data_IF_274172645884
#
_entry.id   IF_274172645884
#
_cell.length_a   1.000
_cell.length_b   1.000
_cell.length_c   1.000
_cell.angle_alpha   90.00
_cell.angle_beta   90.00
_cell.angle_gamma   90.00
#
_symmetry.space_group_name_H-M   'P 1'
#
loop_
_entity.id
_entity.type
_entity.pdbx_description
1 polymer ?
#
# COMPACT_ATOMS: atom_id res chain seq x y z
N UNK A 1 14.33 -19.84 13.67
CA UNK A 1 15.02 -19.30 14.34
C UNK A 1 13.85 -17.85 14.67
N UNK A 2 14.06 -17.15 15.93
CA UNK A 2 13.08 -15.93 15.98
C UNK A 2 13.87 -14.84 15.27
N UNK A 3 12.47 -14.44 14.96
CA UNK A 3 12.59 -12.71 13.77
C UNK A 3 13.16 -11.48 14.72
N UNK A 4 13.73 -11.12 14.16
CA UNK A 4 15.10 -10.04 14.74
C UNK A 4 14.33 -8.71 14.03
N UNK A 5 13.96 -8.03 15.01
CA UNK A 5 13.49 -6.60 14.52
C UNK A 5 14.74 -5.46 15.24
N UNK A 6 14.59 -4.54 14.66
CA UNK A 6 15.52 -3.84 14.84
C UNK A 6 14.36 -2.36 15.56
N UNK A 7 14.61 -2.04 16.59
CA UNK A 7 13.84 -0.58 17.18
C UNK A 7 14.87 0.62 17.34
N UNK A 8 14.50 1.53 16.48
CA UNK A 8 15.03 2.97 16.86
C UNK A 8 13.73 4.04 17.34
N UNK A 9 14.29 4.59 18.21
CA UNK A 9 13.27 5.62 18.91
C UNK A 9 14.73 6.36 19.89
N UNK A 10 14.18 7.64 20.31
CA UNK A 10 15.29 8.88 21.06
C UNK A 10 14.45 8.64 22.01
N UNK A 11 13.15 8.29 22.49
CA UNK A 11 13.02 8.12 23.97
C UNK A 11 13.10 6.71 24.48
N UNK A 12 13.72 6.62 25.55
CA UNK A 12 14.28 5.42 26.08
C UNK A 12 12.89 4.81 26.58
N UNK A 13 11.79 5.41 27.43
CA UNK A 13 10.62 4.69 27.91
C UNK A 13 9.93 3.64 26.92
N UNK A 14 9.68 4.81 25.75
CA UNK A 14 8.91 4.17 24.89
C UNK A 14 9.62 2.44 24.12
N UNK A 15 11.29 2.92 23.55
CA UNK A 15 11.83 2.38 23.50
C UNK A 15 11.98 0.80 24.33
N UNK A 16 11.86 0.91 25.61
CA UNK A 16 11.88 -0.54 26.73
C UNK A 16 10.66 -0.91 26.35
N UNK A 17 9.56 0.24 26.96
CA UNK A 17 8.20 -0.32 26.54
C UNK A 17 7.69 -1.19 25.12
N UNK A 18 8.55 -0.93 23.54
CA UNK A 18 8.07 -1.66 22.68
C UNK A 18 9.20 -2.90 22.45
N UNK A 19 10.23 -3.18 23.16
CA UNK A 19 11.18 -3.93 23.52
C UNK A 19 10.32 -5.42 24.73
N UNK A 20 10.04 -4.84 25.70
CA UNK A 20 9.36 -5.74 26.02
C UNK A 20 7.87 -6.45 25.51
N UNK A 21 7.30 -5.73 24.58
CA UNK A 21 6.38 -6.38 23.92
C UNK A 21 6.15 -7.20 22.83
N UNK A 22 7.14 -6.69 21.95
CA UNK A 22 8.01 -7.39 20.91
C UNK A 22 8.57 -8.76 21.62
N UNK A 23 9.28 -9.20 22.25
CA UNK A 23 10.39 -10.14 23.06
C UNK A 23 8.86 -10.66 23.98
N UNK A 24 7.69 -10.31 24.44
CA UNK A 24 6.75 -10.84 24.80
C UNK A 24 5.91 -11.78 23.76
N UNK A 25 6.14 -11.15 22.42
CA UNK A 25 5.35 -11.86 21.26
C UNK A 25 6.22 -13.02 20.42
N UNK A 26 7.17 -12.82 20.93
CA UNK A 26 8.73 -14.11 20.86
C UNK A 26 9.74 -13.57 19.26
N UNK A 27 9.70 -12.16 19.19
CA UNK A 27 10.81 -11.18 18.50
C UNK A 27 11.99 -11.38 19.30
N UNK A 28 13.05 -11.44 18.45
CA UNK A 28 14.50 -10.67 19.20
C UNK A 28 14.08 -9.41 18.67
N UNK A 29 14.91 -8.82 19.79
CA UNK A 29 14.98 -6.77 19.37
C UNK A 29 16.15 -6.59 19.38
N UNK A 30 16.88 -5.69 18.59
CA UNK A 30 18.02 -4.83 18.77
C UNK A 30 17.43 -3.67 18.62
N UNK A 31 18.19 -2.56 19.52
CA UNK A 31 17.86 -1.23 20.00
C UNK A 31 18.88 -0.62 19.68
N UNK A 32 18.54 0.73 18.99
CA UNK A 32 19.30 2.31 18.74
C UNK A 32 18.52 3.76 19.10
N UNK A 33 19.33 3.87 19.72
CA UNK A 33 18.96 5.37 20.29
C UNK A 33 18.51 6.49 19.57
N UNK A 34 19.12 6.11 18.08
CA UNK A 34 19.13 6.97 16.74
C UNK A 34 19.16 6.90 15.65
N UNK A 35 19.20 7.67 14.59
CA UNK A 35 18.94 7.17 13.13
C UNK A 35 20.48 6.57 12.42
N UNK A 36 21.64 7.16 13.01
CA UNK A 36 22.98 6.88 13.12
C UNK A 36 23.22 5.49 13.47
N UNK A 37 22.80 5.48 14.35
CA UNK A 37 23.56 3.71 15.16
C UNK A 37 22.00 2.91 14.98
N UNK A 38 20.86 3.06 14.03
CA UNK A 38 19.87 2.17 13.32
C UNK A 38 20.48 2.62 12.06
N UNK A 39 20.79 2.80 11.37
CA UNK A 39 21.99 2.91 10.00
C UNK A 39 22.81 1.73 10.16
N UNK A 40 23.56 2.11 11.37
CA UNK A 40 25.17 1.25 11.58
C UNK A 40 24.36 -0.10 11.45
N UNK A 41 23.44 -0.29 12.45
CA UNK A 41 23.32 -1.72 12.93
C UNK A 41 22.17 -2.89 11.60
N UNK A 42 22.28 -1.92 10.64
CA UNK A 42 21.52 -2.32 9.49
C UNK A 42 22.57 -2.95 8.42
N UNK A 43 23.20 -2.28 8.87
CA UNK A 43 24.90 -2.08 7.90
C UNK A 43 25.84 -3.38 8.60
N UNK A 44 25.60 -3.90 9.84
CA UNK A 44 26.72 -4.75 10.63
C UNK A 44 26.65 -5.60 10.56
N UNK A 45 27.60 -6.58 10.77
CA UNK A 45 27.95 -8.18 10.57
C UNK A 45 27.44 -9.21 11.23
N UNK A 46 25.95 -8.73 12.15
CA UNK A 46 25.58 -9.27 12.63
C UNK A 46 23.82 -9.96 12.29
N UNK A 47 24.09 -9.75 10.96
CA UNK A 47 23.11 -10.34 9.81
C UNK A 47 22.20 -9.19 10.13
N UNK A 48 21.38 -8.95 9.28
CA UNK A 48 20.39 -7.84 8.61
C UNK A 48 19.01 -8.35 9.82
N UNK A 49 17.98 -7.46 9.92
CA UNK A 49 17.15 -7.54 10.76
C UNK A 49 16.37 -7.73 9.63
N UNK A 50 14.83 -8.55 10.25
CA UNK A 50 13.68 -8.79 9.45
C UNK A 50 12.92 -7.37 9.49
N UNK A 51 12.75 -6.98 10.12
CA UNK A 51 12.13 -5.57 9.83
C UNK A 51 12.85 -4.26 11.09
N UNK A 52 12.44 -3.49 10.49
CA UNK A 52 12.93 -1.96 11.16
C UNK A 52 11.69 -1.41 12.00
N UNK A 53 11.55 -1.03 13.02
CA UNK A 53 10.57 -0.19 13.74
C UNK A 53 11.34 1.19 13.99
N UNK A 54 11.13 2.38 13.45
CA UNK A 54 11.87 3.70 13.18
C UNK A 54 10.99 4.79 13.67
N UNK A 55 11.58 5.06 14.53
CA UNK A 55 11.03 7.06 14.95
C UNK A 55 11.30 7.80 13.82
N UNK A 56 10.42 8.68 13.68
CA UNK A 56 10.61 9.39 12.63
C UNK A 56 11.42 10.48 13.17
N UNK A 57 10.96 11.31 14.63
CA UNK A 57 11.33 12.55 14.85
C UNK A 57 12.92 12.16 15.81
N UNK A 58 14.18 12.14 15.14
CA UNK A 58 15.14 11.45 16.76
C UNK A 58 16.28 12.39 16.58
N UNK A 59 17.11 12.96 17.27
CA UNK A 59 17.93 14.21 17.38
C UNK A 59 19.14 13.20 16.04
N UNK A 60 20.12 14.09 15.68
CA UNK A 60 21.23 14.12 14.63
C UNK A 60 20.59 13.82 13.47
N UNK A 61 20.48 12.41 13.27
CA UNK A 61 19.87 11.47 11.89
C UNK A 61 18.35 11.28 12.40
N UNK A 62 17.28 12.09 11.75
CA UNK A 62 16.19 11.43 11.50
C UNK A 62 16.06 10.49 11.14
N UNK A 63 14.66 9.42 11.54
CA UNK A 63 14.38 8.61 11.04
C UNK A 63 14.23 8.56 9.11
N UNK A 64 13.21 9.49 8.81
CA UNK A 64 13.25 10.00 7.15
C UNK A 64 14.64 9.93 6.47
N UNK A 65 15.39 10.33 6.93
CA UNK A 65 16.70 10.09 6.59
C UNK A 65 17.69 8.96 6.51
N UNK A 66 17.51 8.58 7.41
CA UNK A 66 18.10 6.67 7.93
C UNK A 66 17.65 6.30 6.77
N UNK A 67 16.16 6.05 6.86
CA UNK A 67 15.66 5.32 5.95
C UNK A 67 15.87 5.45 4.62
N UNK A 68 15.79 6.52 4.05
CA UNK A 68 16.45 7.02 2.61
C UNK A 68 17.99 6.26 2.70
N UNK A 69 18.86 6.80 3.62
CA UNK A 69 20.23 6.12 3.76
C UNK A 69 20.28 4.65 3.29
N UNK A 70 19.57 4.09 4.42
CA UNK A 70 19.40 2.58 3.84
C UNK A 70 18.68 1.88 2.93
N UNK A 71 17.79 2.55 2.13
CA UNK A 71 17.51 2.45 0.43
C UNK A 71 18.44 2.59 -0.29
N UNK A 72 19.21 3.87 -0.07
CA UNK A 72 20.42 4.49 -0.86
C UNK A 72 21.40 3.02 -0.64
N UNK A 73 21.72 2.42 0.48
CA UNK A 73 22.72 1.57 0.38
C UNK A 73 22.36 -0.05 -0.20
N UNK A 74 20.95 0.28 -0.87
CA UNK A 74 20.34 -1.31 -1.49
C UNK A 74 20.07 -2.29 -0.45
N UNK A 75 19.46 -1.44 0.81
CA UNK A 75 18.91 -2.65 2.05
C UNK A 75 17.11 -3.09 1.49
N UNK A 76 16.55 -3.58 1.36
CA UNK A 76 15.20 -3.84 1.12
C UNK A 76 14.30 -4.91 2.29
N UNK A 77 15.20 -4.71 3.41
CA UNK A 77 14.36 -4.67 5.28
C UNK A 77 13.38 -4.09 4.86
N UNK A 78 12.15 -4.66 5.77
CA UNK A 78 10.77 -3.61 5.77
C UNK A 78 11.16 -2.98 6.85
N UNK A 79 10.53 -1.58 6.50
CA UNK A 79 10.73 -0.13 7.86
C UNK A 79 9.20 -0.01 7.74
N UNK A 80 9.13 -0.40 9.04
CA UNK A 80 7.55 0.48 10.14
C UNK A 80 7.89 1.75 10.72
N UNK A 81 7.33 2.94 9.50
CA UNK A 81 7.58 3.83 10.54
C UNK A 81 6.41 4.28 11.49
N UNK A 82 6.80 4.93 13.14
CA UNK A 82 6.28 5.38 13.85
C UNK A 82 6.65 6.82 14.18
N UNK A 83 5.58 7.55 14.15
CA UNK A 83 5.11 8.96 13.93
C UNK A 83 4.57 10.26 14.77
N UNK A 84 4.61 10.47 16.09
CA UNK A 84 3.65 11.16 16.36
C UNK A 84 3.58 12.60 15.55
N UNK A 85 3.72 13.22 14.30
CA UNK A 85 3.26 14.46 13.66
C UNK A 85 1.62 13.72 12.93
N UNK A 86 0.99 14.60 13.36
CA UNK A 86 -0.59 14.23 12.81
C UNK A 86 -0.90 14.89 10.85
N UNK A 87 0.20 15.59 10.66
CA UNK A 87 0.02 16.12 9.18
C UNK A 87 0.00 14.62 7.71
N UNK A 88 -0.97 15.25 7.27
CA UNK A 88 -0.99 13.72 6.14
C UNK A 88 0.06 13.75 5.41
N UNK A 89 0.68 14.84 5.20
CA UNK A 89 2.25 15.35 4.19
C UNK A 89 3.33 14.16 4.95
N UNK A 90 3.59 14.83 6.50
CA UNK A 90 4.09 13.58 7.06
C UNK A 90 4.35 12.53 6.87
N UNK A 91 3.27 11.56 6.63
CA UNK A 91 2.59 10.15 5.87
C UNK A 91 3.15 9.82 4.54
N UNK A 92 2.84 11.09 3.99
CA UNK A 92 3.13 10.91 2.33
C UNK A 92 4.86 11.07 2.59
N UNK A 93 5.83 11.82 3.13
CA UNK A 93 6.98 12.06 3.26
C UNK A 93 7.37 10.70 3.66
N UNK A 94 7.42 9.80 4.51
CA UNK A 94 7.67 8.90 5.47
C UNK A 94 7.69 7.44 4.34
N UNK A 95 6.76 6.96 3.12
CA UNK A 95 6.62 6.45 2.25
C UNK A 95 7.22 6.69 0.82
N UNK A 96 7.36 8.13 0.64
CA UNK A 96 8.25 8.60 -0.37
C UNK A 96 9.70 8.37 -0.06
N UNK A 97 10.07 8.10 1.70
CA UNK A 97 11.42 8.20 1.63
C UNK A 97 11.80 6.68 1.64
N UNK A 98 10.78 5.68 1.47
CA UNK A 98 11.00 4.41 0.91
C UNK A 98 10.79 3.45 2.39
N UNK A 99 9.63 4.29 3.29
CA UNK A 99 9.33 2.95 3.79
C UNK A 99 7.91 1.92 3.50
N UNK A 100 8.11 1.07 4.34
CA UNK A 100 7.24 0.16 3.86
C UNK A 100 5.77 0.24 4.52
N UNK A 101 5.76 0.67 5.60
CA UNK A 101 4.38 0.92 5.94
C UNK A 101 4.50 2.42 7.59
N UNK A 102 3.26 2.64 8.19
CA UNK A 102 3.41 3.75 9.34
C UNK A 102 2.52 3.44 9.88
N UNK A 103 2.57 4.41 10.92
CA UNK A 103 2.03 3.71 12.15
C UNK A 103 2.04 5.02 13.56
N UNK A 104 0.93 5.95 13.60
CA UNK A 104 0.72 7.39 14.07
C UNK A 104 0.55 6.28 15.90
N UNK A 105 1.86 7.48 16.28
CA UNK A 105 1.16 7.36 18.07
C UNK A 105 0.37 8.33 18.49
N UNK A 106 -0.63 8.49 19.27
CA UNK A 106 -1.21 7.03 19.82
C UNK A 106 -1.84 5.76 18.87
N UNK A 107 -1.26 5.09 19.33
CA UNK A 107 -1.82 3.51 18.61
C UNK A 107 -1.30 2.55 19.44
N UNK A 108 -3.18 1.53 19.17
CA UNK A 108 -3.23 0.07 19.76
C UNK A 108 -2.00 -0.55 19.65
N UNK A 109 -2.15 -1.46 20.88
CA UNK A 109 -0.80 -2.58 20.83
C UNK A 109 -1.02 -3.59 19.25
N UNK A 110 -2.56 -3.78 19.83
CA UNK A 110 -2.93 -4.71 18.37
C UNK A 110 -2.93 -4.29 17.28
N UNK A 111 -2.50 -3.22 16.66
CA UNK A 111 -2.57 -2.37 15.46
C UNK A 111 -0.93 -2.77 15.41
N UNK A 112 -0.01 -2.06 15.94
CA UNK A 112 1.40 -2.29 15.94
C UNK A 112 1.78 -3.84 15.58
N UNK A 113 0.94 -4.84 16.44
CA UNK A 113 1.61 -6.03 16.33
C UNK A 113 0.98 -6.55 14.95
N UNK A 114 -0.27 -6.25 14.82
CA UNK A 114 -0.73 -6.16 13.27
C UNK A 114 0.16 -5.96 11.72
N UNK A 115 0.75 -4.89 12.34
CA UNK A 115 1.63 -4.40 10.94
C UNK A 115 2.77 -5.16 10.80
N UNK A 116 3.60 -5.16 12.37
CA UNK A 116 4.82 -6.52 12.14
C UNK A 116 4.59 -7.64 11.75
N UNK A 117 3.46 -8.09 12.04
CA UNK A 117 3.11 -9.55 11.50
C UNK A 117 2.64 -9.30 10.13
N UNK A 118 2.52 -7.96 9.23
CA UNK A 118 1.78 -7.88 8.09
C UNK A 118 3.54 -7.86 7.26
N UNK A 119 4.09 -6.98 7.89
CA UNK A 119 5.68 -6.70 7.19
C UNK A 119 6.58 -7.98 7.19
N UNK A 120 6.53 -9.09 8.46
CA UNK A 120 7.24 -9.98 8.45
C UNK A 120 7.03 -10.94 7.80
N UNK A 121 5.54 -11.37 6.96
CA UNK A 121 4.73 -12.77 6.24
C UNK A 121 6.02 -12.26 5.39
N UNK A 122 6.62 -13.27 4.82
CA UNK A 122 7.26 -13.51 3.46
C UNK A 122 6.61 -13.42 2.75
N UNK A 123 6.75 -12.78 1.75
CA UNK A 123 6.05 -13.62 0.03
C UNK A 123 6.66 -14.75 0.39
N UNK A 124 6.49 -15.39 -0.57
CA UNK A 124 7.14 -17.14 -0.77
C UNK A 124 8.00 -16.88 -1.53
N UNK A 125 9.56 -17.08 -1.32
CA UNK A 125 10.82 -17.59 -1.58
C UNK A 125 10.52 -18.76 -2.30
N UNK A 126 9.93 -18.28 -3.67
CA UNK A 126 9.77 -19.83 -4.59
C UNK A 126 10.91 -19.70 -5.42
N UNK A 127 11.92 -21.01 -4.91
CA UNK A 127 13.32 -21.08 -6.26
C UNK A 127 11.91 -21.24 -7.55
N UNK A 128 13.18 -21.00 -8.71
CA UNK A 128 12.74 -20.59 -10.00
C UNK A 128 12.24 -21.85 -10.60
N UNK A 129 10.81 -22.15 -10.50
CA UNK A 129 10.20 -23.40 -10.90
C UNK A 129 9.76 -23.28 -12.24
N UNK A 130 9.44 -24.06 -13.26
CA UNK A 130 8.66 -23.40 -14.32
C UNK A 130 7.43 -22.64 -14.42
N UNK A 131 7.48 -21.79 -15.25
CA UNK A 131 5.79 -20.97 -15.05
C UNK A 131 4.60 -21.43 -15.21
N UNK A 132 3.77 -21.74 -13.83
CA UNK A 132 2.88 -22.13 -13.88
C UNK A 132 0.92 -21.38 -14.01
N UNK A 133 0.27 -21.85 -14.47
CA UNK A 133 -1.04 -20.77 -14.67
C UNK A 133 -1.64 -20.45 -13.78
N UNK A 134 -1.60 -19.05 -13.31
CA UNK A 134 -2.04 -18.56 -11.86
C UNK A 134 -0.75 -17.71 -11.61
N UNK A 135 0.52 -17.83 -11.81
CA UNK A 135 1.60 -17.36 -11.56
C UNK A 135 1.75 -16.00 -11.41
N UNK A 136 0.89 -15.01 -12.66
CA UNK A 136 0.90 -14.05 -13.08
C UNK A 136 -1.02 -13.72 -12.78
N UNK A 137 -1.03 -12.09 -12.52
CA UNK A 137 -2.20 -12.10 -12.61
C UNK A 137 -1.72 -9.97 -13.83
N UNK A 138 -3.09 -9.95 -14.13
CA UNK A 138 -3.28 -9.26 -15.48
C UNK A 138 -4.93 -8.53 -15.51
N UNK A 139 -4.38 -6.99 -15.69
CA UNK A 139 -6.11 -6.27 -15.70
C UNK A 139 -5.65 -4.90 -16.38
N UNK A 140 -5.79 -4.85 -17.49
CA UNK A 140 -5.81 -4.15 -18.38
C UNK A 140 -4.24 -4.18 -19.13
N UNK A 141 -3.89 -2.33 -18.52
CA UNK A 141 -2.37 -2.28 -19.10
C UNK A 141 -1.01 -2.94 -17.78
N UNK A 142 -2.13 -3.06 -16.67
CA UNK A 142 -0.98 -3.60 -15.27
C UNK A 142 -0.68 -5.46 -15.29
N UNK A 143 0.57 -5.78 -15.26
CA UNK A 143 0.79 -7.56 -15.20
C UNK A 143 1.66 -6.89 -13.91
N UNK A 144 1.25 -8.02 -13.26
CA UNK A 144 2.08 -8.64 -11.85
C UNK A 144 2.54 -9.96 -11.77
N UNK A 145 3.87 -10.24 -12.21
CA UNK A 145 4.47 -11.39 -11.71
C UNK A 145 4.55 -11.81 -10.49
N UNK A 146 3.91 -12.85 -9.88
CA UNK A 146 3.90 -13.18 -8.04
C UNK A 146 5.03 -14.05 -7.79
N UNK A 147 5.74 -14.31 -8.81
CA UNK A 147 6.99 -15.07 -8.63
C UNK A 147 7.98 -14.48 -8.47
N UNK A 148 8.21 -13.42 -9.68
CA UNK A 148 9.22 -12.42 -9.57
C UNK A 148 9.19 -10.93 -8.82
N UNK A 149 8.13 -11.07 -8.40
CA UNK A 149 7.63 -10.22 -7.27
C UNK A 149 7.83 -8.49 -8.23
N UNK A 150 7.30 -8.54 -9.17
CA UNK A 150 7.57 -7.80 -10.05
C UNK A 150 6.25 -7.50 -10.34
N UNK A 151 6.00 -5.58 -10.95
CA UNK A 151 4.82 -5.11 -11.48
C UNK A 151 5.51 -4.26 -12.40
N UNK A 152 4.09 -4.13 -13.72
CA UNK A 152 4.37 -3.45 -14.99
C UNK A 152 3.12 -2.92 -14.70
N UNK A 153 3.15 -1.81 -15.66
CA UNK A 153 1.93 -0.91 -16.46
C UNK A 153 2.49 -0.66 -17.59
N UNK A 154 1.55 -0.74 -18.76
CA UNK A 154 2.43 -0.87 -20.25
C UNK A 154 3.73 -1.31 -20.32
N UNK A 155 3.90 -2.21 -19.83
CA UNK A 155 5.31 -3.16 -20.28
C UNK A 155 6.96 -1.99 -18.83
N UNK A 156 6.07 -1.17 -18.53
CA UNK A 156 7.10 -0.16 -17.54
C UNK A 156 7.02 -0.86 -16.13
N UNK A 157 8.10 -0.60 -15.58
CA UNK A 157 8.47 -1.81 -14.39
C UNK A 157 7.76 -0.23 -12.91
N UNK A 158 6.94 -0.50 -12.36
CA UNK A 158 6.68 -0.27 -11.20
C UNK A 158 7.13 -0.60 -9.91
N UNK A 159 7.84 0.68 -9.16
CA UNK A 159 8.28 0.44 -7.64
C UNK A 159 7.71 0.30 -6.82
N UNK A 160 6.65 -0.32 -5.99
CA UNK A 160 6.46 -0.61 -5.47
C UNK A 160 7.17 -1.31 -4.11
N UNK A 161 6.59 -0.36 -2.70
CA UNK A 161 6.71 -1.06 -1.63
C UNK A 161 5.85 -2.37 -1.22
N UNK A 162 6.65 -3.18 -0.44
CA UNK A 162 5.73 -4.28 0.12
C UNK A 162 4.24 -4.35 0.11
N UNK A 163 3.64 -3.71 1.30
CA UNK A 163 2.39 -3.30 1.36
C UNK A 163 1.47 -2.34 0.06
N UNK A 164 2.19 -1.50 -0.47
CA UNK A 164 1.42 -1.36 -2.08
C UNK A 164 1.60 -2.37 -2.91
N UNK A 165 2.26 -3.06 -3.19
CA UNK A 165 2.18 -4.58 -4.11
C UNK A 165 1.11 -5.23 -3.25
N UNK A 166 1.20 -5.71 -1.88
CA UNK A 166 -0.13 -6.85 -1.32
C UNK A 166 -1.78 -6.14 -1.44
N UNK A 167 -1.47 -4.49 -1.48
CA UNK A 167 -2.82 -3.92 -1.48
C UNK A 167 -3.16 -4.17 -3.42
N UNK A 168 -1.95 -4.04 -4.28
CA UNK A 168 -2.51 -4.19 -5.49
C UNK A 168 -2.65 -5.25 -6.42
N UNK A 169 -1.71 -6.09 -5.47
CA UNK A 169 -2.33 -7.98 -5.62
C UNK A 169 -3.86 -8.18 -4.89
N UNK A 170 -3.87 -7.80 -4.20
CA UNK A 170 -5.57 -8.26 -3.50
C UNK A 170 -6.74 -7.80 -4.67
N UNK A 171 -6.33 -6.25 -4.98
CA UNK A 171 -7.14 -5.44 -6.10
C UNK A 171 -7.68 -6.52 -7.55
N UNK A 172 -6.14 -7.06 -7.98
CA UNK A 172 -6.00 -7.53 -9.02
C UNK A 172 -6.97 -9.19 -9.22
N UNK A 173 -6.78 -9.50 -7.66
CA UNK A 173 -7.59 -11.02 -7.50
C UNK A 173 -8.93 -10.85 -7.27
N UNK A 174 -9.44 -9.36 -7.54
CA UNK A 174 -10.75 -9.17 -7.48
C UNK A 174 -11.44 -8.31 -8.35
N UNK A 175 -10.73 -8.09 -9.76
CA UNK A 175 -11.29 -7.05 -10.69
C UNK A 175 -12.59 -7.10 -11.01
N UNK A 176 -13.14 -5.71 -10.73
CA UNK A 176 -14.59 -5.28 -11.25
C UNK A 176 -15.57 -5.56 -9.93
N UNK A 177 -14.88 -5.97 -8.50
CA UNK A 177 -15.61 -6.08 -7.58
C UNK A 177 -15.73 -5.11 -6.59
N UNK A 178 -16.63 -4.59 -6.18
CA UNK A 178 -16.33 -3.64 -4.96
C UNK A 178 -16.15 -4.28 -3.57
N UNK A 179 -14.88 -3.91 -3.13
CA UNK A 179 -14.24 -4.21 -1.68
C UNK A 179 -14.30 -3.46 -0.85
N UNK A 180 -15.03 -4.02 0.24
CA UNK A 180 -14.82 -2.90 1.63
C UNK A 180 -13.61 -2.48 2.31
N UNK A 181 -13.57 -1.71 2.56
CA UNK A 181 -12.94 -0.74 3.83
C UNK A 181 -12.05 -2.14 4.57
N UNK A 182 -12.98 -2.63 5.23
CA UNK A 182 -12.73 -4.07 6.02
C UNK A 182 -11.97 -5.07 5.39
N UNK A 183 -12.85 -5.35 4.22
CA UNK A 183 -11.85 -6.37 3.84
C UNK A 183 -10.82 -6.18 3.33
N UNK A 184 -10.09 -4.89 2.96
CA UNK A 184 -8.75 -4.65 2.17
C UNK A 184 -7.95 -4.60 3.71
N UNK A 185 -8.38 -3.97 4.29
CA UNK A 185 -7.73 -3.66 5.24
C UNK A 185 -7.44 -5.11 6.67
N UNK A 186 -8.14 -6.24 6.62
CA UNK A 186 -8.01 -7.59 6.67
C UNK A 186 -7.10 -8.55 5.84
N UNK A 187 -7.99 -8.76 4.47
CA UNK A 187 -6.55 -9.34 3.78
C UNK A 187 -4.75 -8.17 3.42
N UNK A 188 -4.83 -7.05 3.87
CA UNK A 188 -3.29 -6.45 3.15
C UNK A 188 -2.81 -6.83 4.66
N UNK A 189 -3.91 -5.94 5.37
CA UNK A 189 -2.53 -5.87 7.08
C UNK A 189 -3.01 -6.71 8.35
N UNK A 190 -4.44 -7.96 7.87
CA UNK A 190 -4.65 -8.23 8.79
C UNK A 190 -5.49 -8.03 9.73
N UNK A 191 -6.08 -6.79 9.79
CA UNK A 191 -6.79 -6.24 10.80
C UNK A 191 -8.27 -6.77 11.11
N UNK A 192 -8.68 -7.10 12.15
CA UNK A 192 -10.70 -7.60 12.07
C UNK A 192 -10.78 -6.88 12.99
N UNK A 193 -10.29 -5.60 13.12
CA UNK A 193 -11.11 -3.93 13.32
C UNK A 193 -10.56 -2.80 12.32
N UNK A 194 -11.54 -1.71 12.03
CA UNK A 194 -10.67 -0.68 11.78
C UNK A 194 -10.32 0.23 12.20
N UNK A 195 -8.96 0.39 11.57
CA UNK A 195 -8.18 1.65 12.82
C UNK A 195 -8.73 2.73 12.19
N UNK A 196 -8.59 3.68 13.56
CA UNK A 196 -9.03 4.98 13.18
C UNK A 196 -8.50 6.10 12.59
N UNK A 197 -7.25 5.68 12.02
CA UNK A 197 -6.52 5.95 10.64
C UNK A 197 -7.12 6.08 9.62
N UNK A 198 -6.41 6.58 8.52
CA UNK A 198 -7.15 6.77 6.86
C UNK A 198 -5.90 6.11 6.41
N UNK A 199 -5.57 5.06 7.15
CA UNK A 199 -4.47 4.01 5.72
C UNK A 199 -4.31 4.23 4.82
N UNK A 200 -5.84 3.27 4.67
CA UNK A 200 -6.06 2.74 3.62
C UNK A 200 -6.57 3.86 2.37
N UNK A 201 -6.57 5.02 2.38
CA UNK A 201 -6.99 6.05 1.10
C UNK A 201 -5.61 6.66 0.75
N UNK A 202 -4.46 6.52 2.10
CA UNK A 202 -2.79 7.18 1.64
C UNK A 202 -2.05 5.81 1.09
N UNK A 203 -2.91 4.69 0.99
CA UNK A 203 -1.82 3.54 -0.26
C UNK A 203 -2.75 3.73 -0.92
N UNK A 204 -4.00 3.98 -1.39
CA UNK A 204 -4.79 4.10 -2.85
C UNK A 204 -3.97 5.41 -3.38
N UNK A 205 -3.92 6.45 -2.59
CA UNK A 205 -3.38 7.60 -3.20
C UNK A 205 -2.22 7.09 -4.12
N UNK A 206 -0.99 6.80 -3.00
CA UNK A 206 0.06 6.51 -3.74
C UNK A 206 0.18 5.52 -4.87
N UNK A 207 -0.75 3.82 -4.82
CA UNK A 207 -0.64 3.29 -5.91
C UNK A 207 -1.39 4.23 -7.38
N UNK A 208 -2.37 4.97 -7.03
CA UNK A 208 -2.75 5.63 -7.60
C UNK A 208 -1.89 6.90 -8.92
N UNK A 209 -0.89 7.40 -7.76
CA UNK A 209 0.23 8.60 -8.27
C UNK A 209 1.38 6.96 -8.56
N UNK A 210 1.82 6.14 -8.56
CA UNK A 210 2.68 5.19 -8.88
C UNK A 210 2.36 4.82 -10.24
N UNK A 211 0.90 4.62 -10.17
CA UNK A 211 0.25 3.98 -11.71
C UNK A 211 -0.50 4.93 -12.55
N UNK A 212 -0.46 6.24 -12.24
CA UNK A 212 -1.01 7.28 -13.17
C UNK A 212 0.03 8.31 -13.50
N UNK A 213 1.18 8.17 -13.48
CA UNK A 213 2.21 8.98 -13.50
C UNK A 213 2.70 8.86 -14.40
N UNK A 214 2.24 9.34 -15.58
CA UNK A 214 2.30 9.36 -17.05
C UNK A 214 1.56 9.59 -17.69
N UNK A 215 0.04 9.65 -17.35
CA UNK A 215 -1.18 10.33 -17.90
C UNK A 215 -2.11 8.95 -18.21
N UNK A 216 -1.50 7.48 -17.63
CA UNK A 216 -2.15 6.25 -17.12
C UNK A 216 -3.68 6.52 -17.28
N UNK A 217 -4.60 5.76 -17.90
CA UNK A 217 -5.99 5.89 -16.93
C UNK A 217 -6.10 5.11 -15.80
N UNK A 218 -7.21 6.27 -14.73
CA UNK A 218 -7.16 5.84 -13.72
C UNK A 218 -8.09 4.20 -13.62
N UNK A 219 -7.16 2.97 -12.96
CA UNK A 219 -8.10 1.52 -12.45
C UNK A 219 -8.71 1.59 -11.29
N UNK A 220 -7.84 2.30 -10.47
CA UNK A 220 -8.49 2.21 -9.27
C UNK A 220 -9.42 3.06 -8.60
N UNK A 221 -10.99 3.05 -8.74
CA UNK A 221 -11.99 3.75 -8.39
C UNK A 221 -12.24 3.98 -6.90
N UNK A 222 -12.86 4.52 -6.44
CA UNK A 222 -13.46 5.02 -4.93
C UNK A 222 -14.94 4.74 -5.65
N UNK A 223 -15.84 3.70 -4.41
CA UNK A 223 -17.18 3.64 -4.52
C UNK A 223 -17.79 4.33 -2.59
N UNK A 224 -18.04 5.71 -3.00
CA UNK A 224 -18.35 6.08 -1.96
C UNK A 224 -19.27 5.49 -1.01
N UNK A 225 -18.90 5.28 0.55
CA UNK A 225 -19.77 5.17 1.18
C UNK A 225 -18.93 3.18 1.21
N UNK A 226 -18.66 2.58 0.42
CA UNK A 226 -18.56 1.52 0.44
C UNK A 226 -17.15 0.60 0.23
N UNK A 227 -16.37 1.41 -0.43
CA UNK A 227 -14.74 1.11 -0.52
C UNK A 227 -14.09 1.20 -1.98
N UNK A 228 -13.41 0.44 -2.19
CA UNK A 228 -12.94 0.43 -3.46
C UNK A 228 -12.81 -0.68 -4.57
N UNK A 229 -12.64 -0.23 -5.71
CA UNK A 229 -12.98 -1.05 -7.17
C UNK A 229 -11.46 -0.92 -8.54
N UNK A 230 -11.05 -1.91 -8.88
CA UNK A 230 -10.12 -1.93 -10.07
C UNK A 230 -11.44 -2.19 -11.15
N UNK A 231 -11.27 -1.75 -11.79
CA UNK A 231 -11.87 -1.17 -13.12
C UNK A 231 -11.68 -0.14 -14.35
N UNK A 232 -11.44 -0.54 -15.24
CA UNK A 232 -11.48 0.36 -16.88
C UNK A 232 -11.72 1.72 -16.91
N UNK A 233 -12.10 2.75 -17.00
CA UNK A 233 -12.22 3.74 -17.17
C UNK A 233 -13.83 3.72 -18.09
N UNK A 234 -14.90 3.60 -17.99
CA UNK A 234 -15.79 3.37 -18.69
C UNK A 234 -15.74 4.20 -19.84
N UNK A 235 -15.80 3.90 -20.94
CA UNK A 235 -15.70 4.61 -22.03
C UNK A 235 -16.90 5.62 -22.48
N UNK A 236 -16.28 6.90 -22.58
CA UNK A 236 -17.40 7.99 -22.71
C UNK A 236 -18.32 7.75 -23.66
N UNK A 237 -19.25 6.95 -23.49
CA UNK A 237 -19.81 6.68 -25.05
C UNK A 237 -21.59 8.43 -24.57
N UNK A 238 -20.62 8.80 -24.98
CA UNK A 238 -21.03 10.02 -25.50
C UNK A 238 -22.90 9.16 -26.34
N UNK A 239 -23.66 9.30 -25.54
CA UNK A 239 -24.63 9.29 -26.27
C UNK A 239 -26.32 9.25 -25.52
N UNK A 240 -26.30 10.63 -24.75
CA UNK A 240 -27.78 10.64 -24.42
C UNK A 240 -27.93 11.63 -25.31
N UNK A 241 -28.77 10.82 -26.86
CA UNK A 241 -29.64 11.10 -27.68
C UNK A 241 -30.83 11.20 -27.07
N UNK A 242 -31.78 12.12 -26.96
CA UNK A 242 -32.98 12.00 -26.33
C UNK A 242 -33.26 12.06 -27.76
N UNK A 243 -34.66 10.79 -27.54
CA UNK A 243 -35.38 10.46 -28.82
C UNK A 243 -36.56 11.88 -29.02
N UNK A 244 -36.45 13.39 -29.37
CA UNK A 244 -37.19 13.69 -29.72
C UNK A 244 -38.57 13.43 -30.40
N UNK A 245 -40.05 13.82 -29.87
CA UNK A 245 -41.05 13.53 -30.23
C UNK A 245 -41.09 13.49 -32.12
N UNK A 246 -41.46 12.51 -32.62
CA UNK A 246 -42.00 12.21 -34.39
C UNK A 246 -43.13 13.17 -34.12
N UNK A 247 -43.36 14.21 -34.40
CA UNK A 247 -44.65 14.71 -35.22
C UNK A 247 -44.74 14.38 -36.28
N UNK A 248 -45.87 13.31 -36.44
CA UNK A 248 -46.17 12.79 -37.77
C UNK A 248 -47.49 13.82 -38.96
N UNK A 249 -47.13 14.17 -39.64
CA UNK A 249 -47.87 14.94 -40.55
C UNK A 249 -48.97 14.60 -41.09
N UNK A 250 -50.55 15.10 -40.46
CA UNK A 250 -51.62 14.62 -40.78
C UNK A 250 -52.00 14.96 -42.04
N UNK A 251 -52.53 13.61 -42.54
CA UNK A 251 -53.09 13.69 -43.70
C UNK A 251 -54.19 15.00 -44.30
N UNK A 252 -54.59 15.81 -45.16
CA UNK A 252 -55.93 17.15 -45.63
C UNK A 252 -56.38 15.73 -45.96
N UNK A 253 -57.49 15.21 -46.04
CA UNK A 253 -58.16 15.11 -47.12
C UNK A 253 -58.79 15.87 -47.54
N UNK A 254 -59.11 15.66 -48.93
CA UNK A 254 -59.71 16.46 -49.86
C UNK A 254 -61.39 16.03 -49.77
N UNK A 255 -61.85 16.52 -50.06
CA UNK A 255 -63.86 16.75 -49.93
C UNK A 255 -63.39 17.25 -51.51
N UNK A 256 -64.08 16.31 -52.87
CA UNK A 256 -64.52 16.63 -53.96
C UNK A 256 -65.91 16.47 -54.27
N UNK A 257 -66.45 17.31 -54.53
CA UNK A 257 -68.33 17.14 -54.75
C UNK A 257 -68.07 16.92 -55.95
N UNK A 258 -68.91 15.90 -56.06
CA UNK A 258 -70.37 15.53 -56.86
C UNK A 258 -70.92 14.13 -56.68
#
# INVERSE_FOLDING_TARGET
MARKILLADDDEAVREGLDRLLRFEGYETVLAGDGREALDLVAGVDGLPDLVLMDVTMPGLDGLAATRRIRASGFTVPILMITGRDAVGDRIVALDNGADDYLMKPFATEELLARVRALLRRSPERKPAAPRPGDQLAFDDVTMDLRAHTVTRDGRPLDLTKTEYGLLEYLLRHPAKVLSRAQILKAVWGFDFEPASNTLDVYVMYLRRKMEHRGGPRLIHTVRGLGYTLRTPEASSGRYGTPGPTVSPGTRGTLGMK
#
